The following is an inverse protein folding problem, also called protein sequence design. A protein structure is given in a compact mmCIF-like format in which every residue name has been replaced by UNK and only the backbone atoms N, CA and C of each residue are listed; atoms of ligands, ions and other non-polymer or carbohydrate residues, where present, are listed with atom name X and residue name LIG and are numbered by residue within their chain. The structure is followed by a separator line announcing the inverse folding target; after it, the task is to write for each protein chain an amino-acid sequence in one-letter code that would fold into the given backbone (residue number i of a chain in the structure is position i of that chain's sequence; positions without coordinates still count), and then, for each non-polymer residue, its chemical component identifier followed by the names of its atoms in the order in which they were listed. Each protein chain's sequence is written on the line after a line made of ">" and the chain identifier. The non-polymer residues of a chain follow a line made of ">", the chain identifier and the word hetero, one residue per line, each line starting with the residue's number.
data_IF_520931246723
#
_entry.id   IF_520931246723
#
_cell.length_a   1.000
_cell.length_b   1.000
_cell.length_c   1.000
_cell.angle_alpha   90.00
_cell.angle_beta   90.00
_cell.angle_gamma   90.00
#
_symmetry.space_group_name_H-M   'P 1'
#
loop_
_entity.id
_entity.type
_entity.pdbx_description
1 polymer ?
#
# COMPACT_ATOMS: atom_id res chain seq x y z
N UNK A 1 -4.45 11.44 -2.29
CA UNK A 1 -3.37 10.22 -1.68
C UNK A 1 -3.11 8.70 -2.37
N UNK A 2 -2.33 8.98 -3.39
CA UNK A 2 -3.08 7.67 -4.50
C UNK A 2 -1.46 7.10 -4.53
N UNK A 3 -0.60 7.66 -4.26
CA UNK A 3 1.17 6.97 -4.19
C UNK A 3 0.80 6.17 -3.29
N UNK A 4 1.65 5.21 -3.27
CA UNK A 4 2.18 3.47 -2.62
C UNK A 4 2.48 4.08 -1.28
N UNK A 5 3.81 5.02 -1.10
CA UNK A 5 4.35 5.38 -0.39
C UNK A 5 3.32 6.36 0.87
N UNK A 6 2.41 7.12 0.46
CA UNK A 6 1.33 7.66 1.18
C UNK A 6 0.46 6.57 1.75
N UNK A 7 0.10 5.95 0.91
CA UNK A 7 -0.33 4.46 1.27
C UNK A 7 0.19 3.70 2.45
N UNK A 8 1.25 3.50 2.45
CA UNK A 8 2.24 3.09 3.32
C UNK A 8 2.43 3.82 4.90
N UNK A 9 2.58 5.37 4.34
CA UNK A 9 2.61 5.85 5.58
C UNK A 9 1.43 6.18 6.72
N UNK A 10 0.21 6.16 5.61
CA UNK A 10 -1.06 5.89 6.31
C UNK A 10 -1.39 4.33 7.16
N UNK A 11 -0.87 3.30 6.58
CA UNK A 11 -1.19 2.28 7.06
C UNK A 11 -0.07 1.99 8.66
N UNK A 12 1.15 3.26 8.61
CA UNK A 12 1.80 2.80 9.82
C UNK A 12 0.96 4.15 11.02
N UNK A 13 0.88 5.36 10.17
CA UNK A 13 0.14 6.36 11.06
C UNK A 13 -1.08 5.96 11.99
N UNK A 14 -1.87 4.93 11.03
CA UNK A 14 -3.00 4.35 11.65
C UNK A 14 -3.42 2.84 11.38
N UNK A 15 -2.28 2.29 12.38
CA UNK A 15 -2.61 0.91 12.67
C UNK A 15 -3.66 0.28 12.30
N UNK A 16 -4.13 -0.90 12.05
CA UNK A 16 -6.06 -1.29 12.03
C UNK A 16 -6.24 -1.89 13.41
N UNK A 17 -7.13 -1.90 13.93
CA UNK A 17 -7.30 -2.34 15.29
C UNK A 17 -6.79 -4.05 15.94
N UNK A 18 -6.52 -4.54 14.69
CA UNK A 18 -6.12 -6.11 14.93
C UNK A 18 -4.57 -6.47 13.70
N UNK A 19 -3.49 -6.36 13.82
CA UNK A 19 -2.43 -6.16 13.54
C UNK A 19 -3.00 -7.55 13.47
N UNK A 20 -3.08 -8.72 11.72
CA UNK A 20 -3.12 -10.18 11.44
C UNK A 20 -1.49 -10.52 10.96
N UNK A 21 -0.88 -9.29 10.04
CA UNK A 21 0.32 -9.84 9.46
C UNK A 21 1.55 -8.29 9.97
N UNK A 22 2.41 -8.18 10.41
CA UNK A 22 2.91 -7.14 10.71
C UNK A 22 3.59 -6.83 9.27
N UNK A 23 4.02 -5.19 9.66
CA UNK A 23 4.00 -4.49 8.33
C UNK A 23 5.73 -5.17 8.04
N UNK A 24 6.38 -5.19 8.43
CA UNK A 24 7.96 -5.42 7.76
C UNK A 24 7.25 -6.65 6.94
N UNK A 25 6.64 -8.03 7.62
CA UNK A 25 6.15 -8.84 7.01
C UNK A 25 5.39 -8.92 5.56
N UNK A 26 4.44 -7.92 5.59
CA UNK A 26 3.39 -7.20 4.22
C UNK A 26 5.30 -6.95 3.27
N UNK A 27 5.41 -6.23 3.38
CA UNK A 27 6.58 -5.34 2.54
C UNK A 27 7.62 -6.49 2.14
N UNK A 28 8.18 -7.51 3.17
CA UNK A 28 8.91 -8.83 2.43
C UNK A 28 8.12 -8.92 1.57
N UNK A 29 6.80 -9.37 1.99
CA UNK A 29 6.02 -10.67 1.09
C UNK A 29 5.64 -10.06 -0.48
N UNK A 30 6.28 -8.68 -0.82
CA UNK A 30 6.10 -7.95 -2.36
C UNK A 30 7.27 -8.72 -2.67
N UNK A 31 8.18 -8.76 -2.20
CA UNK A 31 9.51 -9.29 -2.96
C UNK A 31 9.61 -10.80 -3.61
N UNK A 32 8.46 -11.48 -3.43
CA UNK A 32 7.60 -12.90 -3.78
C UNK A 32 6.61 -12.76 -4.47
N UNK A 33 5.96 -11.56 -4.47
CA UNK A 33 4.24 -11.66 -4.29
C UNK A 33 4.24 -9.83 -4.96
N UNK A 34 4.56 -8.81 -5.89
CA UNK A 34 4.89 -8.16 -6.51
C UNK A 34 3.08 -7.32 -7.11
N UNK A 35 2.50 -8.35 -7.32
CA UNK A 35 1.36 -7.85 -7.70
C UNK A 35 0.47 -7.58 -6.63
N UNK A 36 0.49 -7.92 -5.45
CA UNK A 36 -0.20 -7.42 -4.32
C UNK A 36 -0.33 -5.91 -3.58
N UNK A 37 1.02 -5.37 -4.48
CA UNK A 37 1.02 -3.97 -4.41
C UNK A 37 -0.14 -3.24 -5.26
N UNK A 38 -0.63 -3.66 -6.51
CA UNK A 38 -1.53 -3.66 -7.17
C UNK A 38 -2.87 -3.87 -6.78
N UNK A 39 -3.15 -5.20 -5.76
CA UNK A 39 -4.10 -5.66 -5.95
C UNK A 39 -4.68 -5.71 -4.62
N UNK A 40 -4.08 -6.56 -3.23
CA UNK A 40 -4.79 -6.60 -2.29
C UNK A 40 -4.47 -5.39 -0.97
N UNK A 41 -2.49 -5.29 -1.28
CA UNK A 41 -2.55 -4.40 -0.30
C UNK A 41 -2.69 -3.11 -0.22
N UNK A 42 -2.86 -2.99 -1.78
CA UNK A 42 -3.24 -1.46 -2.24
C UNK A 42 -4.71 -1.06 -1.69
N UNK A 43 -5.82 -1.99 -1.63
CA UNK A 43 -6.93 -2.00 -1.78
C UNK A 43 -6.98 -1.92 0.39
N UNK A 44 -6.41 -2.63 0.54
CA UNK A 44 -6.39 -2.64 2.27
C UNK A 44 -5.72 -1.35 3.04
N UNK A 45 -4.72 -0.94 2.37
CA UNK A 45 -3.99 0.36 2.74
C UNK A 45 -4.88 1.60 2.40
N UNK A 46 -5.54 1.43 1.21
CA UNK A 46 -6.49 2.64 0.65
C UNK A 46 -7.73 2.50 1.91
N UNK A 47 -8.19 1.55 2.15
CA UNK A 47 -9.43 1.44 2.80
C UNK A 47 -9.09 1.82 4.83
N UNK A 48 -8.49 1.95 4.99
CA UNK A 48 -7.34 2.57 6.16
C UNK A 48 -6.86 3.99 5.82
N UNK A 49 -6.47 4.06 4.72
CA UNK A 49 -6.62 5.90 4.71
C UNK A 49 -7.52 6.26 4.70
N UNK A 50 -8.97 5.79 3.98
CA UNK A 50 -10.10 6.20 3.74
C UNK A 50 -11.38 6.40 5.39
N UNK A 51 -10.66 5.65 6.37
CA UNK A 51 -11.62 4.86 7.35
C UNK A 51 -10.79 6.34 8.07
N UNK A 52 -9.77 6.60 8.20
CA UNK A 52 -8.74 7.73 8.94
C UNK A 52 -8.86 8.50 8.90
N UNK A 53 -9.45 9.14 7.43
CA UNK A 53 -9.62 10.39 6.71
C UNK A 53 -11.27 10.62 7.48
N UNK A 54 -12.09 9.98 6.99
CA UNK A 54 -12.97 9.57 7.65
C UNK A 54 -13.75 10.34 9.12
N UNK A 55 -12.42 9.61 9.87
CA UNK A 55 -12.59 9.61 11.56
C UNK A 55 -12.01 11.23 11.93
N UNK A 56 -10.90 11.50 11.13
CA UNK A 56 -10.11 12.98 11.66
C UNK A 56 -10.64 13.61 10.93
N UNK A 57 -10.51 13.72 9.46
CA UNK A 57 -10.80 14.63 8.55
C UNK A 57 -12.10 15.93 8.60
N UNK A 58 -13.28 15.51 9.37
CA UNK A 58 -14.06 16.34 9.62
C UNK A 58 -14.34 16.96 11.28
N UNK A 59 -13.83 17.52 11.95
CA UNK A 59 -13.31 17.54 13.83
C UNK A 59 -14.08 18.68 13.89
N UNK A 60 -13.94 19.82 13.23
CA UNK A 60 -14.37 21.31 13.57
C UNK A 60 -15.77 21.67 12.73
N UNK A 61 -16.85 21.61 13.35
CA UNK A 61 -18.44 21.87 12.90
C UNK A 61 -18.30 23.48 12.91
N UNK A 62 -17.47 24.22 12.99
CA UNK A 62 -17.75 25.58 12.37
C UNK A 62 -16.91 26.26 11.13
N UNK A 63 -16.51 24.83 10.28
CA UNK A 63 -15.82 25.25 9.09
C UNK A 63 -16.53 24.18 8.15
N UNK A 64 -16.71 24.24 6.96
CA UNK A 64 -17.19 23.55 6.15
C UNK A 64 -16.29 22.36 6.07
N UNK A 65 -16.79 20.81 5.25
CA UNK A 65 -16.56 19.76 5.21
C UNK A 65 -15.09 20.09 4.38
N UNK A 66 -15.19 20.27 3.21
CA UNK A 66 -14.16 20.77 2.45
C UNK A 66 -12.72 21.37 2.96
N UNK A 67 -13.32 21.95 3.86
CA UNK A 67 -12.29 23.21 4.19
C UNK A 67 -11.44 22.21 5.50
N UNK A 68 -12.58 21.53 6.38
CA UNK A 68 -11.73 20.75 7.39
C UNK A 68 -10.84 19.35 6.76
N UNK A 69 -11.25 18.84 5.46
CA UNK A 69 -10.47 17.82 5.06
C UNK A 69 -9.07 18.39 3.76
N UNK A 70 -9.57 19.37 3.90
CA UNK A 70 -8.00 19.61 3.04
C UNK A 70 -6.93 20.39 3.99
N UNK A 71 -7.32 21.17 5.23
CA UNK A 71 -6.73 21.41 6.27
C UNK A 71 -6.27 20.15 7.13
N UNK A 72 -6.82 19.29 6.90
CA UNK A 72 -6.31 18.21 7.96
C UNK A 72 -5.18 16.85 6.18
N UNK A 73 -5.69 16.67 5.42
CA UNK A 73 -4.75 16.28 4.04
C UNK A 73 -3.36 17.18 3.94
N UNK A 74 -3.70 18.68 4.29
CA UNK A 74 -2.67 19.50 4.39
C UNK A 74 -1.38 18.98 5.38
N UNK A 75 -1.80 18.81 7.08
CA UNK A 75 -1.35 18.92 8.04
C UNK A 75 -0.27 17.09 7.81
N UNK A 76 -0.84 16.30 7.00
CA UNK A 76 -0.81 14.88 7.23
C UNK A 76 0.43 14.80 5.88
N UNK A 77 0.20 15.84 4.96
CA UNK A 77 0.98 15.68 3.70
C UNK A 77 2.37 16.20 4.05
N UNK A 78 2.57 17.44 4.50
CA UNK A 78 3.25 18.32 4.99
C UNK A 78 4.08 18.15 6.85
N UNK A 79 3.58 17.31 7.63
CA UNK A 79 4.23 16.77 8.63
C UNK A 79 4.04 15.73 8.82
N UNK A 80 2.92 15.03 9.19
CA UNK A 80 2.89 13.54 9.39
C UNK A 80 3.30 12.34 8.45
N UNK A 81 3.00 12.56 7.45
CA UNK A 81 3.78 11.47 6.16
C UNK A 81 5.66 11.53 6.11
N UNK A 82 5.83 12.75 5.57
CA UNK A 82 7.40 12.64 5.81
C UNK A 82 8.37 12.71 7.07
N UNK A 83 7.44 13.16 8.67
CA UNK A 83 8.19 12.46 9.84
C UNK A 83 7.91 10.61 10.09
N UNK A 84 6.89 10.38 9.40
CA UNK A 84 6.61 8.62 9.19
C UNK A 84 7.80 8.21 8.52
N UNK A 85 8.09 8.77 7.39
CA UNK A 85 8.70 8.54 6.22
C UNK A 85 10.42 8.29 6.66
N UNK A 86 10.64 9.63 7.45
CA UNK A 86 11.77 9.40 8.17
C UNK A 86 12.23 8.40 9.62
N UNK A 87 11.03 8.77 10.31
CA UNK A 87 10.91 7.53 11.15
C UNK A 87 11.32 6.22 10.42
N UNK A 88 10.81 5.68 10.15
CA UNK A 88 10.44 4.41 9.08
C UNK A 88 11.40 4.24 8.00
N UNK A 89 12.16 4.71 7.67
CA UNK A 89 13.50 4.60 6.58
C UNK A 89 13.71 3.66 5.42
N UNK A 90 13.96 2.24 6.66
CA UNK A 90 13.86 1.71 6.38
C UNK A 90 12.88 0.53 5.57
N UNK A 91 11.35 0.64 5.97
CA UNK A 91 10.32 0.23 5.61
C UNK A 91 10.24 1.04 4.13
N UNK A 92 10.36 1.95 4.19
CA UNK A 92 10.63 3.01 2.65
C UNK A 92 11.17 2.76 1.92
N UNK A 93 12.25 2.14 2.20
CA UNK A 93 13.41 1.86 1.43
C UNK A 93 13.39 0.23 0.56
N UNK A 94 12.66 -0.52 1.60
CA UNK A 94 12.44 -1.93 0.91
C UNK A 94 11.55 -1.86 -0.43
N UNK A 95 10.37 -0.95 0.55
CA UNK A 95 9.28 -0.67 -0.62
C UNK A 95 9.74 -0.19 -1.75
N UNK A 96 10.56 1.21 -1.69
CA UNK A 96 10.95 1.39 -2.92
C UNK A 96 11.89 0.32 -3.80
N UNK A 97 12.76 -0.46 -3.24
CA UNK A 97 13.55 -1.83 -3.87
C UNK A 97 12.58 -2.60 -4.40
N UNK A 98 11.28 -2.58 -3.75
CA UNK A 98 10.12 -3.77 -4.77
C UNK A 98 9.52 -3.30 -6.07
N UNK A 99 9.43 -1.87 -5.61
CA UNK A 99 9.13 -1.11 -7.20
C UNK A 99 9.87 -0.63 -8.14
N UNK A 100 11.12 -0.66 -7.60
CA UNK A 100 12.43 -0.68 -8.43
C UNK A 100 12.65 -2.08 -9.19
N UNK A 101 12.59 -2.95 -8.54
CA UNK A 101 12.70 -4.45 -8.87
C UNK A 101 11.20 -4.60 -10.36
N UNK A 102 10.08 -4.07 -9.60
CA UNK A 102 9.12 -4.70 -10.34
C UNK A 102 9.33 -3.88 -12.00
N UNK A 103 9.35 -2.28 -11.91
CA UNK A 103 9.58 -1.73 -12.87
C UNK A 103 10.79 -1.65 -13.89
N UNK A 104 11.99 -3.05 -13.16
CA UNK A 104 13.17 -3.58 -14.43
C UNK A 104 12.18 -4.52 -14.79
N UNK A 105 12.71 -4.29 -16.51
CA UNK A 105 12.31 -5.26 -17.40
C UNK A 105 12.92 -6.88 -17.07
N UNK A 106 13.63 -6.58 -15.98
CA UNK A 106 14.22 -8.14 -15.56
C UNK A 106 13.54 -9.08 -14.92
N UNK A 107 12.42 -8.65 -14.23
CA UNK A 107 11.27 -9.29 -13.48
C UNK A 107 10.93 -10.01 -14.33
N UNK A 108 11.17 -11.19 -14.39
CA UNK A 108 10.62 -12.85 -15.19
C UNK A 108 9.27 -12.76 -14.11
N UNK A 109 7.71 -12.78 -14.83
CA UNK A 109 7.08 -12.78 -13.79
C UNK A 109 6.98 -14.47 -13.98
N UNK A 110 7.99 -15.08 -13.23
CA UNK A 110 7.95 -16.50 -12.83
C UNK A 110 6.13 -17.27 -12.65
N UNK A 111 5.61 -17.83 -13.40
CA UNK A 111 4.52 -18.23 -12.71
C UNK A 111 5.11 -19.41 -12.42
N UNK A 112 4.86 -19.52 -10.77
CA UNK A 112 4.84 -20.22 -9.64
C UNK A 112 4.41 -21.64 -10.31
N UNK A 113 5.35 -22.67 -9.87
CA UNK A 113 5.20 -24.05 -10.54
C UNK A 113 3.43 -24.51 -10.16
N UNK A 114 2.97 -24.70 -9.44
CA UNK A 114 1.73 -24.71 -9.10
C UNK A 114 0.48 -23.92 -9.77
N UNK A 115 0.56 -22.22 -9.95
CA UNK A 115 -0.03 -21.35 -11.14
C UNK A 115 -0.03 -22.27 -12.44
N UNK A 116 1.50 -22.30 -12.80
CA UNK A 116 0.91 -23.09 -14.09
C UNK A 116 0.53 -24.12 -13.85
N UNK A 117 0.81 -25.20 -13.06
CA UNK A 117 -0.18 -26.61 -13.14
C UNK A 117 -1.65 -26.58 -12.95
N UNK A 118 -1.76 -25.25 -11.92
CA UNK A 118 -3.30 -24.58 -12.12
C UNK A 118 -3.80 -24.18 -13.31
N UNK A 119 -2.97 -23.51 -14.04
CA UNK A 119 -3.59 -22.75 -15.58
C UNK A 119 -3.04 -23.87 -16.61
N UNK A 120 -2.62 -24.64 -16.34
CA UNK A 120 -2.85 -25.90 -17.32
C UNK A 120 -4.04 -26.60 -16.68
N UNK A 121 -4.41 -26.57 -16.14
CA UNK A 121 -5.93 -27.67 -15.87
C UNK A 121 -6.72 -26.44 -15.93
N UNK A 122 -6.88 -25.24 -15.67
CA UNK A 122 -8.64 -24.64 -15.96
C UNK A 122 -8.39 -23.53 -17.22
N UNK A 123 -6.93 -23.75 -18.29
CA UNK A 123 -7.32 -23.18 -19.53
C UNK A 123 -5.82 -23.69 -20.39
N UNK A 124 -6.16 -25.15 -20.79
CA UNK A 124 -5.32 -25.82 -21.85
C UNK A 124 -5.05 -25.71 -23.44
N UNK A 125 -6.08 -24.53 -23.64
CA UNK A 125 -5.89 -24.09 -24.95
C UNK A 125 -4.97 -23.02 -25.68
N UNK A 126 -4.64 -22.58 -24.69
CA UNK A 126 -3.31 -21.69 -24.99
C UNK A 126 -1.74 -22.19 -25.33
N UNK A 127 -1.65 -23.36 -25.87
CA UNK A 127 -0.45 -24.35 -26.10
C UNK A 127 -0.43 -24.60 -27.99
N UNK A 128 -0.99 -23.83 -28.64
CA UNK A 128 -0.80 -23.82 -29.87
C UNK A 128 0.54 -22.53 -30.32
#
# INVERSE_FOLDING_TARGET
>A
MTDIYDLLAMRLLFPPDRVVVPIDKEIKDLFVYPERLETSYRHEWTSIATRALFNHGFTDHWRTDQDNLDRYLGSLKEQSIPRCIHNQVGLFQMLGAVIAIQRSDNTIPFPDPRRRSLMRLIWPEQQQ
#
